data_IF_779341028394
#
_entry.id   IF_779341028394
#
_cell.length_a   1.000
_cell.length_b   1.000
_cell.length_c   1.000
_cell.angle_alpha   90.00
_cell.angle_beta   90.00
_cell.angle_gamma   90.00
#
_symmetry.space_group_name_H-M   'P 1'
#
loop_
_entity.id
_entity.type
_entity.pdbx_description
1 polymer ?
#
# COMPACT_ATOMS: atom_id res chain seq x y z
N UNK A 1 -11.98 -11.06 16.76
CA UNK A 1 -13.06 -11.06 17.94
C UNK A 1 -14.40 -9.71 17.34
N UNK A 2 -14.00 -9.51 15.97
CA UNK A 2 -15.29 -8.82 15.55
C UNK A 2 -16.23 -9.27 14.18
N UNK A 3 -15.75 -9.93 13.32
CA UNK A 3 -16.19 -10.90 12.54
C UNK A 3 -17.78 -11.86 12.83
N UNK A 4 -17.25 -12.31 14.28
CA UNK A 4 -18.41 -13.25 14.68
C UNK A 4 -19.33 -12.15 15.25
N UNK A 5 -19.19 -10.77 15.74
CA UNK A 5 -20.13 -10.50 15.86
C UNK A 5 -21.29 -10.00 14.66
N UNK A 6 -20.62 -9.76 13.86
CA UNK A 6 -21.84 -9.29 12.63
C UNK A 6 -22.11 -10.55 11.46
N UNK A 7 -21.94 -11.65 12.31
CA UNK A 7 -22.12 -13.26 11.35
C UNK A 7 -21.66 -12.96 9.99
N UNK A 8 -20.06 -12.30 9.84
CA UNK A 8 -19.58 -12.38 8.83
C UNK A 8 -18.20 -13.25 8.76
N UNK A 9 -17.75 -14.16 7.74
CA UNK A 9 -16.42 -14.53 7.72
C UNK A 9 -15.50 -13.86 7.05
N UNK A 10 -14.14 -13.91 7.05
CA UNK A 10 -13.13 -13.71 6.21
C UNK A 10 -12.50 -14.97 5.55
N UNK A 11 -11.60 -14.74 4.40
CA UNK A 11 -10.79 -15.78 4.00
C UNK A 11 -8.81 -15.28 4.47
N UNK A 12 -8.09 -15.59 5.19
CA UNK A 12 -7.03 -15.14 5.04
C UNK A 12 -5.92 -15.09 4.03
N UNK A 13 -5.44 -14.30 2.92
CA UNK A 13 -4.51 -13.80 2.12
C UNK A 13 -3.32 -13.81 2.80
N UNK A 14 -1.95 -14.72 2.70
CA UNK A 14 -1.00 -14.53 3.29
C UNK A 14 -0.50 -13.72 2.60
N UNK A 15 -0.35 -12.80 1.05
CA UNK A 15 0.60 -11.95 1.20
C UNK A 15 -0.19 -10.26 1.09
N UNK A 16 -1.71 -10.32 2.38
CA UNK A 16 -2.10 -9.57 2.63
C UNK A 16 -1.49 -8.83 3.53
N UNK A 17 -0.65 -9.41 4.69
CA UNK A 17 0.25 -9.10 5.71
C UNK A 17 1.33 -7.83 4.99
N UNK A 18 1.48 -7.34 6.68
CA UNK A 18 2.56 -6.25 6.49
C UNK A 18 4.31 -6.16 5.27
N UNK A 19 4.37 -5.07 4.64
CA UNK A 19 5.13 -5.50 3.59
C UNK A 19 6.31 -5.52 4.43
N UNK A 20 7.05 -6.68 4.63
CA UNK A 20 8.06 -7.12 5.65
C UNK A 20 9.67 -6.99 4.72
N UNK A 21 9.83 -6.72 3.84
CA UNK A 21 10.63 -6.28 3.36
C UNK A 21 11.93 -5.33 3.71
N UNK A 22 13.14 -6.52 4.11
CA UNK A 22 14.42 -5.49 5.01
C UNK A 22 15.71 -5.50 4.35
N UNK A 23 16.17 -3.71 4.37
CA UNK A 23 17.02 -3.54 3.80
C UNK A 23 18.15 -3.11 4.38
N UNK A 24 19.49 -2.85 3.91
CA UNK A 24 20.55 -2.44 4.88
C UNK A 24 20.17 -0.46 4.36
N UNK A 25 19.90 0.29 5.30
CA UNK A 25 18.95 1.51 5.16
C UNK A 25 20.19 2.21 5.41
N UNK A 26 20.21 3.48 4.87
CA UNK A 26 21.87 4.09 4.57
C UNK A 26 22.22 4.67 6.15
N UNK A 27 21.09 5.01 6.78
CA UNK A 27 21.39 5.80 8.36
C UNK A 27 21.18 4.95 9.53
N UNK A 28 21.16 3.22 9.20
CA UNK A 28 21.06 2.12 10.11
C UNK A 28 22.17 1.50 9.57
N UNK A 29 22.81 1.43 11.06
CA UNK A 29 24.34 0.69 11.22
C UNK A 29 23.98 -0.62 12.16
N UNK A 30 24.24 -1.76 11.43
CA UNK A 30 24.37 -3.22 12.04
C UNK A 30 23.13 -3.87 12.29
N UNK A 31 22.26 -3.57 11.75
CA UNK A 31 20.67 -3.79 11.81
C UNK A 31 20.10 -3.58 10.43
N UNK A 32 19.06 -4.58 9.78
CA UNK A 32 18.28 -3.88 8.82
C UNK A 32 17.02 -3.32 8.98
N UNK A 33 16.26 -3.11 8.35
CA UNK A 33 15.29 -2.06 8.21
C UNK A 33 13.83 -2.42 7.12
N UNK A 34 13.17 -1.92 7.61
CA UNK A 34 11.83 -2.28 6.50
C UNK A 34 12.35 -1.37 5.62
N UNK A 35 12.01 -1.62 4.16
CA UNK A 35 12.15 -0.90 3.20
C UNK A 35 11.41 0.28 2.77
N UNK A 36 10.88 0.69 3.56
CA UNK A 36 9.99 1.85 2.78
C UNK A 36 9.64 2.57 4.17
N UNK A 37 10.58 2.90 5.18
CA UNK A 37 10.73 4.03 6.04
C UNK A 37 12.40 4.72 5.97
N UNK A 38 12.45 5.20 5.06
CA UNK A 38 13.56 6.09 4.84
C UNK A 38 13.68 7.81 5.02
N UNK A 39 14.57 8.24 5.73
CA UNK A 39 15.09 9.76 5.70
C UNK A 39 14.96 10.73 4.48
N UNK A 40 14.04 11.62 3.91
CA UNK A 40 14.20 12.40 2.90
C UNK A 40 15.42 12.92 2.77
N UNK A 41 16.37 13.14 3.10
CA UNK A 41 17.80 13.12 2.57
C UNK A 41 18.65 12.07 2.35
N UNK A 42 18.42 10.88 2.26
CA UNK A 42 18.47 9.57 1.69
C UNK A 42 17.85 8.90 0.75
N UNK A 43 16.61 9.10 0.36
CA UNK A 43 15.71 8.72 -0.65
C UNK A 43 16.05 10.09 -1.82
N UNK A 44 16.53 11.20 -1.53
CA UNK A 44 16.52 12.13 -2.49
C UNK A 44 17.81 12.23 -3.65
N UNK A 45 18.31 11.05 -3.01
CA UNK A 45 20.07 11.14 -3.67
C UNK A 45 20.12 10.12 -4.83
N UNK A 46 18.59 9.19 -4.68
CA UNK A 46 18.59 8.36 -5.98
C UNK A 46 17.34 8.14 -6.69
N UNK A 47 17.29 9.03 -7.26
CA UNK A 47 15.86 9.13 -8.51
C UNK A 47 15.36 8.26 -8.96
N UNK A 48 16.21 6.58 -8.96
CA UNK A 48 15.45 5.83 -9.92
C UNK A 48 14.31 5.36 -8.48
N UNK A 49 14.15 5.97 -7.41
CA UNK A 49 13.39 5.37 -6.12
C UNK A 49 11.95 6.05 -6.79
N UNK A 50 11.95 7.26 -7.10
CA UNK A 50 10.40 8.07 -7.73
C UNK A 50 10.32 7.19 -9.32
N UNK A 51 11.04 6.89 -10.24
CA UNK A 51 10.71 6.30 -11.31
C UNK A 51 9.98 4.99 -11.31
N UNK A 52 9.14 4.63 -11.42
CA UNK A 52 7.80 3.47 -11.43
C UNK A 52 8.61 1.92 -12.22
N UNK A 53 9.55 2.16 -12.57
CA UNK A 53 10.03 0.49 -13.90
C UNK A 53 11.81 0.58 -13.05
N UNK A 54 12.71 1.60 -11.98
CA UNK A 54 13.35 1.35 -12.07
C UNK A 54 13.72 1.43 -9.71
N UNK A 55 12.57 1.87 -9.48
CA UNK A 55 12.60 2.10 -8.00
C UNK A 55 13.23 0.72 -7.17
N UNK A 56 12.86 -0.22 -8.07
CA UNK A 56 13.26 -1.76 -7.25
C UNK A 56 14.45 -2.54 -7.73
N UNK A 57 15.18 -1.58 -8.65
CA UNK A 57 16.59 -2.14 -9.29
C UNK A 57 17.94 -1.81 -8.84
N UNK A 58 17.76 -0.31 -7.75
CA UNK A 58 18.70 0.01 -7.21
C UNK A 58 19.34 -0.77 -5.84
N UNK A 59 20.37 -0.98 -5.91
CA UNK A 59 21.51 -1.88 -4.96
C UNK A 59 21.08 -2.03 -3.60
N UNK A 60 19.96 -1.00 -3.13
CA UNK A 60 19.67 -1.34 -1.59
C UNK A 60 18.20 -2.19 -2.24
N UNK A 61 17.43 -1.48 -3.22
CA UNK A 61 16.26 -2.88 -2.93
C UNK A 61 16.58 -3.94 -3.42
N UNK A 62 17.57 -4.26 -4.07
CA UNK A 62 17.91 -5.97 -4.45
C UNK A 62 18.57 -6.49 -4.00
N UNK A 63 19.51 -5.78 -2.95
CA UNK A 63 19.83 -7.01 -1.55
C UNK A 63 18.93 -7.04 -0.94
N UNK A 64 17.63 -6.38 -0.90
CA UNK A 64 17.14 -6.58 0.04
C UNK A 64 15.80 -7.42 -0.38
N UNK A 65 15.52 -8.39 -1.30
CA UNK A 65 14.58 -8.35 -2.70
C UNK A 65 13.43 -7.96 -2.48
N UNK A 66 13.27 -7.14 -2.97
CA UNK A 66 12.29 -5.76 -2.14
C UNK A 66 11.19 -6.16 -3.05
N UNK A 67 11.68 -6.53 -4.53
CA UNK A 67 11.35 -6.91 -6.14
C UNK A 67 10.32 -8.38 -5.56
N UNK A 68 10.83 -9.07 -5.28
CA UNK A 68 10.19 -10.36 -5.23
C UNK A 68 9.10 -10.56 -3.96
N UNK A 69 9.36 -9.62 -2.94
CA UNK A 69 8.25 -9.60 -2.21
C UNK A 69 7.30 -8.88 -2.76
N UNK A 70 7.15 -7.80 -3.04
CA UNK A 70 6.42 -6.66 -4.22
C UNK A 70 5.34 -7.80 -5.10
N UNK A 71 6.23 -8.46 -5.78
CA UNK A 71 5.54 -9.38 -7.16
C UNK A 71 4.66 -9.98 -6.11
N UNK A 72 5.38 -10.89 -5.02
CA UNK A 72 3.92 -12.00 -4.51
C UNK A 72 3.03 -11.42 -4.05
N UNK A 73 2.80 -9.86 -3.56
CA UNK A 73 1.51 -8.92 -2.98
C UNK A 73 1.00 -8.55 -4.44
N UNK A 74 1.40 -8.24 -5.38
CA UNK A 74 0.86 -7.99 -6.93
C UNK A 74 0.41 -9.48 -7.39
N UNK A 75 1.00 -10.20 -7.65
CA UNK A 75 0.09 -11.79 -8.23
C UNK A 75 -0.92 -11.89 -7.43
N UNK A 76 -0.90 -12.04 -6.08
CA UNK A 76 -2.11 -12.03 -5.23
C UNK A 76 -3.39 -11.56 -5.80
N UNK A 77 -2.87 -9.80 -5.50
CA UNK A 77 -3.59 -8.95 -6.00
C UNK A 77 -4.64 -9.24 -7.33
N UNK A 78 -3.67 -9.55 -8.00
CA UNK A 78 -4.38 -9.67 -9.49
C UNK A 78 -5.09 -11.11 -9.09
N UNK A 79 -4.20 -11.97 -8.67
CA UNK A 79 -5.31 -13.30 -8.44
C UNK A 79 -6.48 -13.35 -8.01
N UNK A 80 -7.05 -12.24 -7.03
CA UNK A 80 -7.90 -11.95 -6.37
C UNK A 80 -9.01 -10.90 -7.14
N UNK A 81 -8.45 -10.52 -7.74
CA UNK A 81 -9.01 -9.79 -8.81
C UNK A 81 -9.32 -9.98 -9.92
N UNK A 82 -9.03 -11.44 -10.66
CA UNK A 82 -9.54 -12.15 -11.58
C UNK A 82 -10.25 -12.79 -11.04
N UNK A 83 -10.35 -13.11 -9.86
CA UNK A 83 -11.77 -14.13 -9.67
C UNK A 83 -13.29 -13.56 -9.55
N UNK A 84 -13.06 -12.01 -9.56
CA UNK A 84 -13.80 -10.34 -10.01
C UNK A 84 -13.94 -10.19 -11.38
N UNK A 85 -13.72 -10.87 -12.15
CA UNK A 85 -13.49 -10.67 -13.50
C UNK A 85 -12.66 -9.29 -13.95
N UNK A 86 -11.36 -8.81 -13.04
CA UNK A 86 -11.21 -7.96 -13.90
C UNK A 86 -9.55 -8.91 -14.25
N UNK A 87 -9.28 -9.22 -15.07
CA UNK A 87 -7.63 -9.60 -15.21
C UNK A 87 -6.89 -8.19 -16.34
N UNK A 88 -5.83 -8.51 -15.38
CA UNK A 88 -4.65 -7.44 -15.47
C UNK A 88 -4.37 -7.64 -16.88
N UNK A 89 -3.54 -6.38 -17.24
CA UNK A 89 -3.43 -6.29 -19.03
C UNK A 89 -2.57 -5.09 -19.29
N UNK A 90 -1.16 -5.49 -18.90
CA UNK A 90 -0.43 -4.09 -18.76
C UNK A 90 0.03 -3.02 -17.38
N UNK A 91 -1.05 -2.49 -18.26
CA UNK A 91 -1.38 -0.61 -17.11
C UNK A 91 -2.57 -0.32 -17.00
N UNK A 92 -3.69 -1.33 -17.47
CA UNK A 92 -5.17 -1.47 -17.09
C UNK A 92 -5.26 -2.65 -16.75
N UNK A 93 -7.05 -3.13 -16.58
CA UNK A 93 -7.40 -4.48 -16.44
C UNK A 93 -8.18 -4.42 -17.74
N UNK A 94 -8.49 -5.91 -18.23
CA UNK A 94 -9.80 -6.12 -18.99
C UNK A 94 -10.58 -6.81 -18.23
N UNK A 95 -12.12 -6.70 -18.62
CA UNK A 95 -13.00 -6.12 -17.89
C UNK A 95 -13.68 -7.79 -18.66
N UNK A 96 -13.60 -9.15 -18.46
CA UNK A 96 -14.30 -9.98 -18.47
C UNK A 96 -15.86 -10.41 -17.88
N UNK A 97 -15.48 -10.31 -16.80
CA UNK A 97 -17.12 -10.32 -15.70
C UNK A 97 -17.49 -8.98 -15.09
N UNK A 98 -18.14 -7.78 -15.34
CA UNK A 98 -18.45 -6.62 -14.93
C UNK A 98 -19.22 -6.50 -13.79
N UNK A 99 -19.12 -6.24 -12.54
CA UNK A 99 -20.09 -6.25 -11.55
C UNK A 99 -19.66 -5.54 -10.53
N UNK A 100 -20.74 -5.52 -9.43
CA UNK A 100 -20.69 -4.18 -8.54
C UNK A 100 -20.03 -5.00 -7.13
N UNK A 101 -19.27 -5.96 -7.09
CA UNK A 101 -19.13 -6.56 -6.06
C UNK A 101 -18.36 -5.67 -5.24
N UNK A 102 -18.23 -5.69 -3.58
CA UNK A 102 -17.47 -4.79 -2.97
C UNK A 102 -16.36 -5.51 -1.93
N UNK A 103 -15.47 -5.69 -2.32
CA UNK A 103 -13.73 -6.27 -1.55
C UNK A 103 -13.75 -5.59 -0.37
N UNK A 104 -13.64 -6.00 0.84
CA UNK A 104 -12.95 -5.66 1.45
C UNK A 104 -11.30 -5.99 2.48
N UNK A 105 -10.64 -5.54 2.34
CA UNK A 105 -9.20 -6.28 2.71
C UNK A 105 -9.11 -5.65 3.88
N UNK A 106 -8.53 -6.54 4.95
CA UNK A 106 -8.00 -5.74 6.09
C UNK A 106 -6.27 -5.84 6.20
N UNK A 107 -5.51 -4.98 6.14
CA UNK A 107 -3.97 -4.90 6.17
C UNK A 107 -3.83 -4.05 6.96
N UNK A 108 -2.28 -3.37 6.39
CA UNK A 108 -1.15 -2.96 7.06
C UNK A 108 -0.80 -1.52 5.94
N UNK A 109 -0.17 -0.23 5.95
CA UNK A 109 0.17 0.70 5.41
C UNK A 109 1.20 0.66 4.32
N UNK A 110 2.15 -0.45 4.65
CA UNK A 110 3.33 -0.93 3.99
C UNK A 110 2.61 -0.95 2.79
N UNK A 111 1.82 -2.37 3.07
CA UNK A 111 1.17 -3.59 1.94
C UNK A 111 -0.27 -3.16 0.88
N UNK A 112 -0.46 -1.67 1.56
CA UNK A 112 -1.01 -1.02 1.26
C UNK A 112 -0.49 -0.23 -0.32
N UNK A 113 0.26 0.10 0.25
CA UNK A 113 1.03 1.43 -0.34
C UNK A 113 1.59 0.18 -1.49
N UNK A 114 2.06 -0.69 -1.76
CA UNK A 114 2.28 -1.61 -2.85
C UNK A 114 1.21 -2.42 -3.50
N UNK A 115 -0.25 -2.45 -2.81
CA UNK A 115 -1.04 -2.33 -3.81
C UNK A 115 -1.86 -1.60 -4.50
N UNK A 116 -1.51 -0.39 -3.84
CA UNK A 116 -1.90 0.86 -4.52
C UNK A 116 -1.13 0.71 -5.83
N UNK A 117 0.20 1.22 -5.65
CA UNK A 117 1.13 1.00 -6.63
C UNK A 117 0.95 0.71 -7.94
N UNK A 118 0.92 -0.56 -7.43
CA UNK A 118 0.60 -1.53 -8.38
C UNK A 118 -0.65 -1.26 -9.16
N UNK A 119 -1.72 -0.68 -8.83
CA UNK A 119 -3.11 -0.31 -9.15
C UNK A 119 -2.54 0.99 -9.98
N UNK A 120 -2.35 1.86 -9.66
CA UNK A 120 -2.18 3.10 -9.81
C UNK A 120 -1.07 3.58 -11.09
N UNK A 121 -0.17 2.45 -10.96
CA UNK A 121 1.20 2.55 -11.85
C UNK A 121 2.28 3.26 -11.38
N UNK A 122 2.44 3.60 -10.10
CA UNK A 122 3.86 4.22 -10.25
C UNK A 122 4.76 3.48 -9.20
N UNK A 123 5.58 4.49 -8.27
CA UNK A 123 6.88 3.74 -7.60
C UNK A 123 6.18 4.02 -6.35
N UNK A 124 5.76 2.79 -5.32
CA UNK A 124 5.32 2.55 -4.14
C UNK A 124 6.59 3.66 -3.14
N UNK A 125 7.81 3.72 -3.33
CA UNK A 125 8.37 4.96 -2.88
C UNK A 125 7.54 5.78 -2.49
N UNK A 126 6.95 6.69 -3.79
CA UNK A 126 6.00 7.69 -3.51
C UNK A 126 5.05 7.87 -2.82
N UNK A 127 4.11 7.08 -2.74
CA UNK A 127 3.08 6.41 -1.56
C UNK A 127 3.32 6.19 0.08
N UNK A 128 4.36 5.05 -0.14
CA UNK A 128 5.16 5.38 1.27
C UNK A 128 5.68 6.38 1.96
N UNK A 129 6.09 7.66 1.25
CA UNK A 129 6.91 8.78 1.44
C UNK A 129 6.03 10.04 1.33
N UNK A 130 4.61 9.83 0.72
CA UNK A 130 3.79 11.03 0.26
C UNK A 130 2.86 10.72 0.93
N UNK A 131 2.19 9.74 1.54
CA UNK A 131 0.33 9.61 1.71
C UNK A 131 1.05 8.79 4.01
N UNK A 132 -0.20 9.17 4.30
CA UNK A 132 -0.31 8.48 5.89
C UNK A 132 -1.63 8.17 6.38
N UNK A 133 -1.71 6.42 6.18
CA UNK A 133 -2.97 6.03 6.74
C UNK A 133 -2.85 5.58 8.22
N UNK A 134 -3.48 6.09 8.90
CA UNK A 134 -3.60 6.30 10.34
C UNK A 134 -4.54 4.79 10.75
N UNK A 135 -3.99 3.87 11.41
CA UNK A 135 -4.53 2.47 12.11
C UNK A 135 -5.92 2.46 11.92
N UNK A 136 -6.67 1.41 11.65
CA UNK A 136 -8.05 1.54 11.01
C UNK A 136 -8.94 2.76 10.06
N UNK A 137 -8.20 3.43 9.44
CA UNK A 137 -8.59 4.31 8.63
C UNK A 137 -9.13 2.95 7.43
N UNK A 138 -9.50 4.24 6.47
CA UNK A 138 -10.04 3.49 5.48
C UNK A 138 -10.03 4.02 3.97
N UNK A 139 -9.53 3.46 3.26
CA UNK A 139 -9.07 3.87 1.93
C UNK A 139 -9.84 3.03 1.23
N UNK A 140 -10.91 3.68 0.23
CA UNK A 140 -11.68 3.52 -0.91
C UNK A 140 -11.28 3.97 -2.44
N UNK A 141 -11.56 2.65 -2.97
CA UNK A 141 -10.99 2.42 -4.75
C UNK A 141 -12.03 2.06 -5.77
N UNK A 142 -12.12 2.44 -6.89
CA UNK A 142 -13.34 1.89 -7.27
C UNK A 142 -12.51 1.60 -8.96
N UNK A 143 -12.85 0.66 -9.42
CA UNK A 143 -12.58 0.27 -11.10
C UNK A 143 -13.65 1.36 -11.99
N UNK A 144 -12.47 1.78 -13.09
CA UNK A 144 -13.43 3.15 -13.90
C UNK A 144 -13.22 2.62 -15.71
N UNK A 145 -14.61 1.38 -15.68
CA UNK A 145 -14.62 0.81 -16.76
C UNK A 145 -14.91 2.53 -17.97
N UNK A 146 -14.30 2.90 -18.41
CA UNK A 146 -14.77 4.37 -18.87
C UNK A 146 -15.31 3.94 -20.52
N UNK A 147 -14.59 2.98 -20.64
CA UNK A 147 -15.38 2.29 -21.97
C UNK A 147 -15.82 0.61 -22.03
N UNK A 148 -16.01 0.00 -22.74
CA UNK A 148 -16.54 -1.34 -22.51
C UNK A 148 -15.25 -2.51 -22.71
N UNK A 149 -15.03 -3.14 -21.62
CA UNK A 149 -14.12 -4.06 -21.93
C UNK A 149 -12.12 -3.68 -21.22
N UNK A 150 -12.67 -2.08 -20.75
CA UNK A 150 -11.21 -1.81 -19.86
C UNK A 150 -11.20 -0.92 -18.73
N UNK A 151 -10.97 -1.37 -17.68
CA UNK A 151 -10.70 -0.48 -16.44
C UNK A 151 -9.54 -0.47 -16.32
N UNK A 152 -9.61 0.90 -15.42
CA UNK A 152 -8.64 1.59 -14.58
C UNK A 152 -8.83 1.23 -13.16
N UNK A 153 -8.36 1.51 -11.32
CA UNK A 153 -8.80 1.85 -10.52
C UNK A 153 -8.32 3.52 -10.27
N UNK A 154 -8.93 4.06 -9.27
CA UNK A 154 -9.22 4.89 -8.90
C UNK A 154 -9.19 5.32 -7.70
N UNK A 155 -8.38 5.85 -6.82
CA UNK A 155 -8.07 5.98 -5.44
C UNK A 155 -9.43 7.15 -5.40
N UNK A 156 -10.68 7.11 -4.54
CA UNK A 156 -12.14 7.71 -4.11
C UNK A 156 -11.68 8.33 -2.62
N UNK A 157 -11.18 7.94 -1.99
CA UNK A 157 -10.65 8.48 0.09
C UNK A 157 -9.65 7.82 -0.12
N UNK A 158 -8.56 8.39 0.32
CA UNK A 158 -7.19 7.71 1.10
C UNK A 158 -7.38 7.76 2.64
N UNK A 159 -7.01 6.86 3.41
CA UNK A 159 -6.84 7.14 4.56
C UNK A 159 -8.12 7.77 5.34
N UNK A 160 -9.45 7.54 5.40
CA UNK A 160 -10.09 8.36 5.86
C UNK A 160 -10.15 7.69 7.82
N UNK A 161 -10.85 8.89 7.97
CA UNK A 161 -11.11 8.38 9.70
C UNK A 161 -12.42 9.13 10.27
N UNK A 162 -13.39 9.16 9.01
CA UNK A 162 -14.46 9.78 9.32
C UNK A 162 -15.79 9.10 10.56
N UNK A 163 -15.18 7.51 10.26
CA UNK A 163 -16.16 6.52 11.30
C UNK A 163 -15.31 6.81 12.66
N UNK A 164 -14.04 6.95 12.87
CA UNK A 164 -13.80 7.16 14.52
C UNK A 164 -14.58 8.68 14.74
N UNK A 165 -14.24 9.62 14.23
CA UNK A 165 -14.84 11.14 14.88
C UNK A 165 -16.09 10.53 15.06
N UNK A 166 -16.99 9.55 14.30
CA UNK A 166 -18.71 9.61 14.24
C UNK A 166 -18.70 8.56 15.96
N UNK A 167 -17.43 7.93 16.28
CA UNK A 167 -17.64 6.71 17.26
C UNK A 167 -17.46 7.76 18.79
N UNK A 168 -17.20 9.40 18.14
CA UNK A 168 -16.37 10.03 19.22
C UNK A 168 -15.20 9.64 19.40
N UNK A 169 -14.18 8.79 19.10
CA UNK A 169 -12.89 8.42 18.65
C UNK A 169 -11.93 9.37 18.04
N UNK A 170 -10.33 9.77 18.37
CA UNK A 170 -9.42 10.14 17.60
C UNK A 170 -8.38 9.43 16.61
N UNK A 171 -8.17 9.31 15.80
CA UNK A 171 -7.38 8.89 15.05
C UNK A 171 -5.76 8.92 15.85
N UNK A 172 -5.47 7.71 15.88
CA UNK A 172 -4.01 7.46 16.51
C UNK A 172 -2.82 8.47 15.93
N UNK A 173 -1.93 8.72 16.35
CA UNK A 173 -0.54 9.70 15.63
C UNK A 173 0.14 8.68 15.01
N UNK A 174 0.23 7.65 15.62
CA UNK A 174 0.80 6.39 14.24
C UNK A 174 0.96 6.47 13.23
N UNK A 175 1.39 6.05 12.18
CA UNK A 175 1.95 6.18 10.55
C UNK A 175 2.96 7.44 10.28
N UNK A 176 2.94 8.70 11.56
CA UNK A 176 3.53 9.49 11.23
C UNK A 176 4.71 9.84 12.55
N UNK A 177 5.97 11.07 11.45
CA UNK A 177 6.64 11.57 12.58
C UNK A 177 5.84 13.10 12.85
N UNK A 178 6.93 13.49 14.10
CA UNK A 178 6.65 14.89 14.25
C UNK A 178 6.51 15.82 12.94
N UNK A 179 5.55 17.09 12.93
CA UNK A 179 5.81 18.38 12.19
C UNK A 179 6.64 18.99 12.55
N UNK A 180 6.92 19.71 14.05
CA UNK A 180 8.40 20.03 13.69
C UNK A 180 9.23 19.15 15.08
N UNK A 181 10.62 19.03 14.86
CA UNK A 181 11.25 19.02 15.78
C UNK A 181 11.30 19.30 16.90
N UNK A 182 10.86 18.42 18.10
CA UNK A 182 11.13 18.75 19.71
C UNK A 182 9.50 18.61 20.17
N UNK A 183 8.66 19.09 19.08
CA UNK A 183 7.14 19.06 19.87
C UNK A 183 6.96 17.42 20.61
N UNK A 184 7.84 16.57 20.88
CA UNK A 184 7.51 15.54 21.81
C UNK A 184 7.00 14.46 21.57
N UNK A 185 6.42 14.49 20.22
CA UNK A 185 6.04 13.41 19.04
C UNK A 185 7.14 12.39 18.74
N UNK A 186 6.58 11.41 18.05
CA UNK A 186 7.34 10.39 17.65
C UNK A 186 8.41 11.07 16.30
N UNK A 187 9.71 10.95 17.17
CA UNK A 187 10.92 11.11 16.12
C UNK A 187 11.75 10.34 15.78
N UNK A 188 12.17 9.91 14.57
CA UNK A 188 13.14 9.32 13.86
C UNK A 188 14.29 8.56 15.38
#
# INVERSE_FOLDING_TARGET
MHLKKMNRTAETLDWLREFEAHIDRPDVKNEKSICWDWLPQDMEKDLDLYDRERWNKTDIMRKGNVEEAYRWVCDGLDALLKKHGYERDDMYYRVNEPNHDTIVLFCHFGVECVMLSHLLNVSPMVLWHGLCAAPSSITSIYTEERRKGSAGFRVNEFGSTAHLYVAGEKPSFAARFCECYGDGDRQD
#
